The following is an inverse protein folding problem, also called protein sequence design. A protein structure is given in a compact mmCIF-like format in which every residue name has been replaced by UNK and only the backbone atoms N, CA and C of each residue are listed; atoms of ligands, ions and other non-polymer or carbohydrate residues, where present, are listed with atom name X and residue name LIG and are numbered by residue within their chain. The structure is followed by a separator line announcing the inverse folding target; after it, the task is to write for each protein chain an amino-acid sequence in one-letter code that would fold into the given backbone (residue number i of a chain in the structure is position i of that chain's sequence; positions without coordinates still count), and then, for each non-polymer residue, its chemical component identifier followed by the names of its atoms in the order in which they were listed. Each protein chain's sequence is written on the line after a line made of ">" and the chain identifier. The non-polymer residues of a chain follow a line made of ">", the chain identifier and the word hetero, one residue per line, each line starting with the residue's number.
data_IF_413148219363
#
_entry.id   IF_413148219363
#
_cell.length_a   1.000
_cell.length_b   1.000
_cell.length_c   1.000
_cell.angle_alpha   90.00
_cell.angle_beta   90.00
_cell.angle_gamma   90.00
#
_symmetry.space_group_name_H-M   'P 1'
#
loop_
_entity.id
_entity.type
_entity.pdbx_description
1 polymer ?
#
# COMPACT_ATOMS: atom_id res chain seq x y z
N UNK A 1 43.77 -0.11 2.18
CA UNK A 1 42.23 -0.32 0.97
C UNK A 1 41.33 0.31 1.55
N UNK A 2 41.22 1.68 1.02
CA UNK A 2 40.39 2.40 1.11
C UNK A 2 39.46 2.12 0.21
N UNK A 3 37.47 2.12 -0.02
CA UNK A 3 37.02 2.65 -0.52
C UNK A 3 36.58 1.52 -0.87
N UNK A 4 35.15 0.75 -0.42
CA UNK A 4 33.96 0.35 -0.89
C UNK A 4 32.68 0.55 -0.99
N UNK A 5 32.37 1.30 0.20
CA UNK A 5 31.64 2.01 0.83
C UNK A 5 30.90 3.47 0.21
N UNK A 6 32.61 4.21 -0.15
CA UNK A 6 32.29 5.76 -1.08
C UNK A 6 31.77 6.18 -2.31
N UNK A 7 31.72 4.62 -3.12
CA UNK A 7 31.43 5.22 -4.50
C UNK A 7 30.68 4.04 -5.07
N UNK A 8 29.41 4.15 -5.07
CA UNK A 8 28.46 4.07 -5.96
C UNK A 8 26.82 3.79 -5.56
N UNK A 9 26.33 5.04 -5.82
CA UNK A 9 24.60 4.85 -6.13
C UNK A 9 23.83 4.63 -4.49
N UNK A 10 23.41 5.84 -3.71
CA UNK A 10 22.44 6.39 -3.66
C UNK A 10 21.16 4.97 -3.36
N UNK A 11 21.34 3.89 -2.56
CA UNK A 11 20.17 3.22 -2.53
C UNK A 11 19.24 3.88 -1.09
N UNK A 12 18.06 4.05 -1.08
CA UNK A 12 17.39 5.11 -0.62
C UNK A 12 16.82 3.51 0.22
N UNK A 13 17.71 2.45 0.66
CA UNK A 13 17.14 1.26 1.24
C UNK A 13 18.73 0.91 1.92
N UNK A 14 19.07 1.86 2.46
CA UNK A 14 20.11 1.58 3.98
C UNK A 14 19.17 1.85 4.59
N UNK A 15 19.10 0.97 5.83
CA UNK A 15 17.87 0.90 6.41
C UNK A 15 17.85 2.32 7.34
N UNK A 16 16.64 2.88 7.79
CA UNK A 16 17.18 4.27 9.44
C UNK A 16 17.58 3.15 10.44
N UNK A 17 18.83 3.60 10.15
CA UNK A 17 19.66 3.23 11.84
C UNK A 17 18.86 2.97 12.98
N UNK A 18 17.25 3.77 13.33
CA UNK A 18 17.29 3.82 14.67
C UNK A 18 15.66 3.86 14.32
N UNK A 19 14.47 3.58 15.34
CA UNK A 19 13.51 3.97 15.30
C UNK A 19 13.26 5.55 16.28
N UNK A 20 12.75 6.63 15.62
CA UNK A 20 12.74 7.72 16.04
C UNK A 20 11.73 7.59 16.97
N UNK A 21 12.39 7.64 18.46
CA UNK A 21 11.89 8.03 19.54
C UNK A 21 11.75 9.14 19.51
N UNK A 22 10.90 10.13 19.85
CA UNK A 22 10.83 11.41 20.49
C UNK A 22 11.72 11.46 22.09
N UNK A 23 12.17 12.36 22.67
CA UNK A 23 13.12 12.55 23.67
C UNK A 23 12.88 12.25 24.65
N UNK A 24 11.33 13.02 24.94
CA UNK A 24 10.65 12.33 26.05
C UNK A 24 10.25 10.93 25.58
N UNK A 25 10.05 10.11 26.51
CA UNK A 25 9.59 8.58 26.62
C UNK A 25 7.86 8.60 26.12
N UNK A 26 7.59 10.01 25.22
CA UNK A 26 6.86 9.92 24.28
C UNK A 26 6.65 10.81 23.21
N UNK A 27 6.90 9.55 21.86
CA UNK A 27 6.10 10.19 20.80
C UNK A 27 5.00 10.01 20.96
N UNK A 28 4.74 9.72 19.76
CA UNK A 28 3.04 9.21 18.88
C UNK A 28 1.68 10.23 19.47
N UNK A 29 1.41 11.56 19.41
CA UNK A 29 0.51 11.60 19.10
C UNK A 29 -0.46 11.89 18.02
N UNK A 30 0.45 12.01 16.94
CA UNK A 30 -0.21 12.13 15.51
C UNK A 30 0.02 11.06 14.92
N UNK A 31 0.94 9.93 15.77
CA UNK A 31 0.77 8.41 14.97
C UNK A 31 -0.58 7.58 16.03
N UNK A 32 -0.97 8.16 16.69
CA UNK A 32 -2.42 7.92 17.80
C UNK A 32 -3.24 8.11 16.84
N UNK A 33 -3.26 9.53 16.37
CA UNK A 33 -4.29 10.30 15.88
C UNK A 33 -4.87 9.61 14.62
N UNK A 34 -3.70 9.22 14.01
CA UNK A 34 -3.23 8.62 12.77
C UNK A 34 -4.42 7.50 12.62
N UNK A 35 -3.91 6.56 13.84
CA UNK A 35 -4.43 5.29 13.80
C UNK A 35 -6.12 5.21 14.20
N UNK A 36 -6.25 6.25 14.93
CA UNK A 36 -7.90 6.22 15.58
C UNK A 36 -9.01 6.63 14.14
N UNK A 37 -7.88 7.07 13.29
CA UNK A 37 -8.70 8.41 11.95
C UNK A 37 -8.47 6.58 11.21
N UNK A 38 -8.02 5.80 11.46
CA UNK A 38 -7.84 4.44 10.53
C UNK A 38 -8.78 3.66 10.92
N UNK A 39 -8.93 3.68 12.15
CA UNK A 39 -9.65 2.86 12.83
C UNK A 39 -11.18 2.92 12.41
N UNK A 40 -11.95 4.15 12.76
CA UNK A 40 -12.78 4.80 12.33
C UNK A 40 -13.50 4.89 10.85
N UNK A 41 -12.14 4.87 9.83
CA UNK A 41 -11.91 4.33 8.08
C UNK A 41 -12.47 3.57 8.27
N UNK A 42 -11.96 2.03 8.95
CA UNK A 42 -11.97 0.74 8.64
C UNK A 42 -13.26 0.44 9.56
N UNK A 43 -13.52 0.87 10.38
CA UNK A 43 -14.82 0.88 11.26
C UNK A 43 -16.44 0.57 10.45
N UNK A 44 -15.76 1.98 9.72
CA UNK A 44 -17.44 2.25 8.58
C UNK A 44 -16.87 1.56 6.98
N UNK A 45 -16.28 1.54 6.71
CA UNK A 45 -15.85 0.14 5.48
C UNK A 45 -16.43 -0.83 5.72
N UNK A 46 -16.51 -1.39 6.99
CA UNK A 46 -16.39 -2.78 7.60
C UNK A 46 -18.23 -3.64 7.57
N UNK A 47 -18.29 -2.24 8.46
CA UNK A 47 -19.91 -1.86 8.81
C UNK A 47 -20.64 -1.66 8.00
N UNK A 48 -20.50 -1.12 6.46
CA UNK A 48 -20.89 -0.60 5.76
C UNK A 48 -21.55 -1.82 4.82
N UNK A 49 -22.99 -1.83 4.65
CA UNK A 49 -23.76 -2.77 3.86
C UNK A 49 -23.23 -2.57 2.64
N UNK A 50 -23.44 -4.03 2.02
CA UNK A 50 -22.98 -4.04 0.46
C UNK A 50 -23.98 -3.76 -0.08
N UNK A 51 -23.64 -2.46 -1.14
CA UNK A 51 -24.49 -1.59 -1.80
C UNK A 51 -25.76 -2.65 -2.80
N UNK A 52 -26.72 -2.00 -2.58
CA UNK A 52 -28.13 -3.13 -3.10
C UNK A 52 -28.38 -2.76 -4.52
N UNK A 53 -27.52 -1.89 -5.14
CA UNK A 53 -27.10 -1.78 -6.70
C UNK A 53 -25.94 -2.91 -6.91
N UNK A 54 -25.83 -3.53 -7.79
CA UNK A 54 -24.77 -4.08 -8.51
C UNK A 54 -24.16 -2.66 -8.79
N UNK A 55 -22.61 -2.84 -8.87
CA UNK A 55 -21.60 -1.96 -9.31
C UNK A 55 -21.95 -1.87 -11.07
N UNK A 56 -22.40 -0.68 -11.39
CA UNK A 56 -22.30 -0.40 -12.87
C UNK A 56 -21.26 -0.56 -13.27
N UNK A 57 -20.51 -2.02 -13.76
CA UNK A 57 -19.40 -2.18 -14.05
C UNK A 57 -20.03 -2.52 -15.89
N UNK A 58 -19.93 -1.42 -16.66
CA UNK A 58 -19.93 -1.82 -18.40
C UNK A 58 -18.72 -2.99 -18.77
N UNK A 59 -19.74 -4.57 -18.69
CA UNK A 59 -19.02 -5.39 -19.41
C UNK A 59 -18.01 -5.14 -20.31
N UNK A 60 -16.53 -5.08 -20.17
CA UNK A 60 -15.76 -5.06 -21.34
C UNK A 60 -16.43 -6.05 -22.25
N UNK A 61 -16.45 -5.67 -23.30
CA UNK A 61 -17.28 -6.44 -24.48
C UNK A 61 -15.83 -7.61 -24.67
N UNK A 62 -16.42 -8.68 -24.70
CA UNK A 62 -15.42 -9.96 -24.66
C UNK A 62 -15.21 -10.19 -26.09
N UNK A 63 -14.78 -9.40 -26.95
CA UNK A 63 -15.90 -9.41 -28.45
C UNK A 63 -13.71 -10.19 -28.83
N UNK A 64 -12.85 -10.55 -27.83
CA UNK A 64 -11.71 -11.06 -28.01
C UNK A 64 -11.45 -12.35 -29.03
N UNK A 65 -11.67 -12.65 -30.20
CA UNK A 65 -11.56 -14.11 -30.34
C UNK A 65 -10.31 -14.66 -29.44
N UNK A 66 -10.58 -15.49 -28.66
CA UNK A 66 -9.26 -16.10 -28.83
C UNK A 66 -9.40 -17.56 -29.61
N UNK A 67 -8.42 -17.43 -30.41
CA UNK A 67 -8.13 -18.44 -31.29
C UNK A 67 -7.95 -20.09 -30.55
N UNK A 68 -9.00 -20.70 -30.68
CA UNK A 68 -8.52 -22.14 -30.30
C UNK A 68 -8.05 -23.30 -31.07
N UNK A 69 -7.56 -22.54 -32.63
CA UNK A 69 -7.34 -23.60 -33.39
C UNK A 69 -5.70 -24.28 -32.50
N UNK A 70 -5.11 -25.17 -32.37
CA UNK A 70 -3.70 -25.74 -32.48
C UNK A 70 -2.92 -25.67 -33.65
N UNK A 71 -1.94 -24.86 -32.96
CA UNK A 71 -0.57 -24.64 -34.68
C UNK A 71 -0.76 -25.78 -34.71
N UNK A 72 -0.25 -25.72 -36.14
CA UNK A 72 0.27 -26.88 -37.42
C UNK A 72 1.77 -27.23 -36.95
#
# INVERSE_FOLDING_TARGET
>A
MKQLCDTTKKRRYCKPERPVKGKEGRPIPEIQQRRNRWVEYFEELLNRPAPLNPPDMEAAHTDLPIDVNPPT
#
